data_IF_181730253650
#
_entry.id   IF_181730253650
#
_cell.length_a   1.000
_cell.length_b   1.000
_cell.length_c   1.000
_cell.angle_alpha   90.00
_cell.angle_beta   90.00
_cell.angle_gamma   90.00
#
_symmetry.space_group_name_H-M   'P 1'
#
loop_
_entity.id
_entity.type
_entity.pdbx_description
1 polymer ?
#
# COMPACT_ATOMS: atom_id res chain seq x y z
N UNK A 1 -54.15 24.93 38.66
CA UNK A 1 -54.21 24.44 37.90
C UNK A 1 -52.98 23.88 37.47
N UNK A 2 -51.81 23.35 37.99
CA UNK A 2 -50.75 23.29 37.29
C UNK A 2 -50.27 22.70 36.17
N UNK A 3 -49.52 23.81 35.59
CA UNK A 3 -48.64 23.61 33.99
C UNK A 3 -47.57 22.87 34.48
N UNK A 4 -48.31 21.27 33.46
CA UNK A 4 -46.68 20.23 33.59
C UNK A 4 -46.06 20.58 32.28
N UNK A 5 -44.71 21.27 32.62
CA UNK A 5 -43.50 21.08 31.42
C UNK A 5 -42.75 19.80 31.51
N UNK A 6 -43.19 19.34 30.53
CA UNK A 6 -43.08 17.86 29.32
C UNK A 6 -41.43 18.61 29.21
N UNK A 7 -40.29 18.08 29.56
CA UNK A 7 -38.99 18.16 29.41
C UNK A 7 -38.78 17.42 28.26
N UNK A 8 -38.50 17.60 27.11
CA UNK A 8 -37.85 16.74 25.66
C UNK A 8 -36.22 16.63 26.11
N UNK A 9 -36.14 15.34 26.53
CA UNK A 9 -34.30 15.21 26.62
C UNK A 9 -34.42 14.32 25.02
N UNK A 10 -33.24 15.32 24.00
CA UNK A 10 -33.03 14.51 23.35
C UNK A 10 -31.53 13.68 23.61
N UNK A 11 -31.79 12.53 23.16
CA UNK A 11 -30.43 11.65 23.38
C UNK A 11 -29.88 11.35 22.15
N UNK A 12 -28.51 12.61 22.14
CA UNK A 12 -27.85 12.11 21.45
C UNK A 12 -27.27 11.03 21.02
N UNK A 13 -27.61 10.12 20.23
CA UNK A 13 -26.33 8.93 19.90
C UNK A 13 -25.55 9.46 19.30
N UNK A 14 -23.91 9.03 19.76
CA UNK A 14 -22.88 9.38 19.32
C UNK A 14 -22.34 8.06 18.50
N UNK A 15 -22.67 8.19 17.32
CA UNK A 15 -22.34 7.25 16.73
C UNK A 15 -20.66 7.12 16.27
N UNK A 16 -20.12 6.01 17.34
CA UNK A 16 -18.21 6.08 17.06
C UNK A 16 -18.47 5.14 15.54
N UNK A 17 -17.61 5.91 15.31
CA UNK A 17 -16.99 5.25 13.84
C UNK A 17 -15.48 4.78 14.56
N UNK A 18 -15.34 3.38 14.55
CA UNK A 18 -13.99 3.48 14.87
C UNK A 18 -13.03 3.24 13.33
N UNK A 19 -12.69 4.15 12.84
CA UNK A 19 -11.38 4.36 12.17
C UNK A 19 -10.23 4.53 12.82
N UNK A 20 -8.76 3.97 12.00
CA UNK A 20 -7.71 3.63 12.31
C UNK A 20 -7.04 5.44 12.08
N UNK A 21 -6.80 5.88 13.26
CA UNK A 21 -6.39 7.50 13.12
C UNK A 21 -5.06 7.73 13.26
N UNK A 22 -4.54 7.22 12.13
CA UNK A 22 -2.88 7.42 11.71
C UNK A 22 -2.70 8.99 11.11
N UNK A 23 -3.92 10.17 10.87
CA UNK A 23 -3.20 11.10 10.08
C UNK A 23 -3.68 10.64 8.20
N UNK A 24 -3.51 9.84 7.98
CA UNK A 24 -3.88 9.45 6.56
C UNK A 24 -5.09 8.95 6.03
N UNK A 25 -5.60 9.19 4.80
CA UNK A 25 -7.05 8.39 3.95
C UNK A 25 -8.27 9.35 4.51
N UNK A 26 -7.74 10.41 4.83
CA UNK A 26 -8.64 11.74 5.10
C UNK A 26 -9.54 12.24 4.11
N UNK A 27 -8.82 12.12 2.55
CA UNK A 27 -10.00 11.77 1.42
C UNK A 27 -9.45 10.12 1.17
N UNK A 28 -9.85 9.66 -0.27
CA UNK A 28 -9.87 8.90 -1.13
C UNK A 28 -8.77 8.80 -1.33
N UNK A 29 -7.26 8.10 -1.53
CA UNK A 29 -5.88 8.15 -2.24
C UNK A 29 -6.42 8.26 -3.62
N UNK A 30 -5.87 9.21 -4.00
CA UNK A 30 -5.70 9.45 -5.66
C UNK A 30 -4.44 8.38 -6.41
N UNK A 31 -4.48 8.17 -7.29
CA UNK A 31 -3.14 7.23 -7.78
C UNK A 31 -3.03 6.56 -8.92
N UNK A 32 -2.44 5.79 -9.46
CA UNK A 32 -2.20 4.53 -10.29
C UNK A 32 -1.82 3.54 -9.74
N UNK A 33 -1.93 1.99 -10.39
CA UNK A 33 -1.75 0.55 -9.87
C UNK A 33 -1.07 -0.24 -10.90
N UNK A 34 0.09 -0.61 -11.37
CA UNK A 34 0.64 -1.56 -12.20
C UNK A 34 -0.51 -2.49 -12.94
N UNK A 35 -1.05 -3.39 -12.19
CA UNK A 35 -1.48 -4.42 -12.00
C UNK A 35 -2.52 -4.81 -13.58
N UNK A 36 -3.38 -3.42 -13.74
CA UNK A 36 -4.31 -3.96 -14.71
C UNK A 36 -3.87 -3.96 -16.18
N UNK A 37 -2.89 -3.29 -16.22
CA UNK A 37 -2.28 -3.24 -17.70
C UNK A 37 -1.16 -4.12 -17.80
N UNK A 38 -0.31 -4.15 -16.81
CA UNK A 38 1.11 -4.70 -17.20
C UNK A 38 0.83 -6.23 -16.33
N UNK A 39 0.57 -6.43 -15.18
CA UNK A 39 0.45 -8.21 -14.48
C UNK A 39 1.86 -8.35 -14.12
N UNK A 40 2.18 -9.11 -14.36
CA UNK A 40 3.96 -9.12 -14.12
C UNK A 40 4.91 -8.85 -14.68
N UNK A 41 4.65 -8.20 -15.64
CA UNK A 41 5.25 -7.98 -16.58
C UNK A 41 5.95 -6.22 -16.49
N UNK A 42 6.34 -6.11 -14.96
CA UNK A 42 6.87 -4.91 -14.71
C UNK A 42 8.74 -4.98 -14.09
N UNK A 43 9.15 -3.72 -14.13
CA UNK A 43 10.48 -3.64 -13.77
C UNK A 43 10.62 -2.07 -13.40
N UNK A 44 11.76 -1.58 -13.20
CA UNK A 44 12.12 -0.21 -12.08
C UNK A 44 11.72 0.66 -13.44
N UNK A 45 12.48 0.70 -14.26
CA UNK A 45 12.18 1.58 -15.95
C UNK A 45 10.66 1.79 -15.99
N UNK A 46 9.88 0.63 -15.96
CA UNK A 46 8.57 0.48 -16.37
C UNK A 46 8.11 1.77 -14.70
N UNK A 47 8.47 1.10 -13.84
CA UNK A 47 7.61 2.17 -12.56
C UNK A 47 8.26 3.14 -12.67
N UNK A 48 9.62 4.02 -13.27
CA UNK A 48 10.04 5.29 -13.38
C UNK A 48 9.46 6.14 -14.03
N UNK A 49 9.26 5.57 -15.65
CA UNK A 49 8.62 6.18 -16.89
C UNK A 49 7.44 6.22 -16.41
N UNK A 50 6.49 5.90 -15.58
CA UNK A 50 5.10 5.77 -15.22
C UNK A 50 5.07 7.15 -14.11
N UNK A 51 5.88 7.37 -13.15
CA UNK A 51 5.97 8.54 -12.36
C UNK A 51 6.37 9.41 -13.26
N UNK A 52 7.22 9.53 -14.38
CA UNK A 52 7.50 10.54 -15.22
C UNK A 52 6.22 11.48 -15.99
N UNK A 53 5.41 10.55 -16.46
CA UNK A 53 3.74 10.51 -16.81
C UNK A 53 3.14 10.93 -16.37
N UNK A 54 3.13 10.41 -15.34
CA UNK A 54 1.93 11.19 -13.62
C UNK A 54 2.20 12.44 -13.47
N UNK A 55 3.32 12.93 -13.47
CA UNK A 55 4.25 14.54 -13.29
C UNK A 55 4.10 15.25 -14.73
N UNK A 56 4.12 14.44 -15.72
CA UNK A 56 4.19 15.56 -17.42
C UNK A 56 3.10 15.67 -17.73
N UNK A 57 1.60 14.75 -17.60
CA UNK A 57 0.46 14.39 -18.16
C UNK A 57 -0.02 15.66 -17.17
N UNK A 58 0.26 16.01 -15.95
CA UNK A 58 -0.27 16.78 -15.14
C UNK A 58 -1.55 16.09 -14.04
N UNK A 59 -0.90 14.86 -14.36
CA UNK A 59 -1.91 13.84 -13.43
C UNK A 59 -1.76 14.15 -11.79
N UNK A 60 -0.24 14.36 -11.38
CA UNK A 60 -0.20 14.79 -10.14
C UNK A 60 -0.67 16.28 -9.64
N UNK A 61 -0.98 16.89 -10.71
CA UNK A 61 -1.49 18.52 -9.81
C UNK A 61 -3.01 18.11 -10.08
N UNK A 62 -3.91 16.73 -10.58
CA UNK A 62 -4.87 16.68 -10.23
C UNK A 62 -5.13 16.00 -9.53
N UNK A 63 -4.39 15.52 -8.28
CA UNK A 63 -3.87 14.57 -7.07
C UNK A 63 -3.75 13.68 -7.27
N UNK A 64 -3.49 13.05 -8.67
CA UNK A 64 -2.76 11.67 -8.56
C UNK A 64 -1.40 11.48 -8.09
N UNK A 65 -0.89 11.08 -7.22
CA UNK A 65 0.20 11.41 -5.54
C UNK A 65 0.86 9.82 -5.55
N UNK A 66 -0.06 8.44 -5.47
CA UNK A 66 0.43 7.12 -5.22
C UNK A 66 0.85 6.60 -6.67
N UNK A 67 2.04 5.97 -6.65
CA UNK A 67 2.33 5.52 -7.77
C UNK A 67 2.37 3.76 -6.98
N UNK A 68 1.39 2.61 -7.28
CA UNK A 68 1.82 1.43 -6.55
C UNK A 68 2.40 0.60 -7.75
N UNK A 69 3.28 -0.24 -7.14
CA UNK A 69 3.82 -1.03 -7.97
C UNK A 69 3.36 -2.44 -7.16
N UNK A 70 2.35 -3.16 -8.35
CA UNK A 70 1.11 -4.28 -7.29
C UNK A 70 2.52 -5.91 -7.53
N UNK A 71 1.39 -7.08 -7.65
CA UNK A 71 2.41 -8.38 -7.19
C UNK A 71 3.25 -8.20 -8.48
N UNK A 72 4.64 -9.63 -7.95
CA UNK A 72 5.98 -9.92 -8.74
C UNK A 72 6.55 -9.30 -8.84
N UNK A 73 6.65 -8.23 -7.88
CA UNK A 73 8.48 -7.93 -7.82
C UNK A 73 9.12 -8.75 -6.59
N UNK A 74 8.55 -9.35 -6.27
CA UNK A 74 9.33 -10.09 -5.33
C UNK A 74 9.81 -11.26 -5.36
N UNK A 75 10.85 -12.39 -5.54
CA UNK A 75 10.98 -13.54 -5.87
C UNK A 75 11.46 -14.82 -4.68
N UNK A 76 12.12 -14.05 -3.72
CA UNK A 76 12.65 -14.78 -2.37
C UNK A 76 12.62 -14.43 -1.20
N UNK A 77 12.86 -15.04 -0.24
CA UNK A 77 13.72 -14.39 1.32
C UNK A 77 15.03 -14.63 1.32
N UNK A 78 15.50 -13.87 2.35
CA UNK A 78 17.30 -14.33 2.51
C UNK A 78 16.88 -14.97 3.70
N UNK A 79 18.30 -15.56 4.15
CA UNK A 79 18.00 -16.32 5.37
C UNK A 79 18.05 -15.85 6.60
N UNK A 80 17.77 -14.69 7.07
CA UNK A 80 16.81 -13.59 7.75
C UNK A 80 15.50 -13.41 7.49
N UNK A 81 15.10 -14.22 6.64
CA UNK A 81 13.66 -14.15 6.15
C UNK A 81 13.51 -12.89 5.55
N UNK A 82 14.12 -11.68 5.30
CA UNK A 82 14.03 -10.72 4.87
C UNK A 82 13.37 -10.40 2.91
N UNK A 83 12.87 -10.31 2.52
CA UNK A 83 11.89 -10.09 1.27
C UNK A 83 13.42 -9.51 0.66
N UNK A 84 12.94 -10.32 -1.14
CA UNK A 84 13.79 -9.65 -2.12
C UNK A 84 13.14 -9.70 -2.88
N UNK A 85 13.06 -8.46 -3.73
CA UNK A 85 12.66 -8.00 -4.84
C UNK A 85 13.75 -8.40 -5.71
N UNK A 86 13.17 -9.26 -7.18
CA UNK A 86 13.76 -9.36 -8.19
C UNK A 86 14.94 -8.55 -8.52
N UNK A 87 16.25 -8.94 -9.08
CA UNK A 87 17.26 -7.76 -8.90
C UNK A 87 17.73 -7.81 -10.19
N UNK A 88 17.00 -8.61 -11.20
CA UNK A 88 17.10 -8.66 -12.75
C UNK A 88 15.76 -7.17 -12.81
N UNK A 89 14.70 -7.26 -12.59
CA UNK A 89 13.65 -6.05 -12.64
C UNK A 89 14.18 -5.06 -12.43
N UNK A 90 14.52 -5.35 -11.47
CA UNK A 90 14.91 -4.20 -9.72
C UNK A 90 16.21 -3.82 -9.34
N UNK A 91 17.21 -3.89 -10.72
CA UNK A 91 18.64 -3.88 -10.44
C UNK A 91 18.91 -3.02 -9.66
N UNK A 92 18.80 -1.68 -9.56
CA UNK A 92 19.24 -0.67 -8.17
C UNK A 92 18.81 -1.24 -6.60
N UNK A 93 17.76 -1.66 -6.66
CA UNK A 93 16.61 -2.24 -5.72
C UNK A 93 15.72 -1.33 -5.37
N UNK A 94 14.66 -1.98 -4.61
CA UNK A 94 13.35 -1.42 -4.18
C UNK A 94 13.89 0.68 -3.23
N UNK A 95 14.43 0.57 -2.65
CA UNK A 95 14.85 1.86 -2.08
C UNK A 95 15.23 2.83 -2.93
N UNK A 96 16.75 2.46 -3.80
CA UNK A 96 16.23 2.92 -5.17
C UNK A 96 15.12 4.15 -6.27
N UNK A 97 14.19 3.19 -6.28
CA UNK A 97 13.18 3.43 -6.60
C UNK A 97 11.97 4.30 -5.87
N UNK A 98 11.99 3.67 -4.94
CA UNK A 98 11.34 4.99 -3.48
C UNK A 98 11.97 5.98 -3.93
N UNK A 99 13.08 6.31 -3.57
CA UNK A 99 13.65 7.64 -3.84
C UNK A 99 13.48 8.82 -5.36
N UNK A 100 13.59 7.64 -6.58
CA UNK A 100 13.01 8.03 -7.51
C UNK A 100 11.80 8.34 -8.03
N UNK A 101 10.77 7.91 -7.25
CA UNK A 101 9.67 8.68 -6.69
C UNK A 101 9.15 9.72 -6.01
N UNK A 102 10.04 9.36 -4.89
CA UNK A 102 10.01 10.70 -3.89
C UNK A 102 10.70 11.88 -4.73
N UNK A 103 12.01 11.78 -5.77
CA UNK A 103 12.05 12.91 -6.43
C UNK A 103 11.26 13.78 -6.98
N UNK A 104 9.98 12.69 -7.42
CA UNK A 104 9.02 13.40 -8.36
C UNK A 104 7.86 14.24 -7.56
N UNK A 105 7.85 13.94 -6.38
CA UNK A 105 6.88 15.21 -5.45
C UNK A 105 6.07 13.79 -5.30
N UNK A 106 5.67 12.25 -5.75
CA UNK A 106 5.08 11.41 -5.58
C UNK A 106 4.94 10.79 -4.39
N UNK A 107 4.22 9.91 -4.09
CA UNK A 107 4.60 8.21 -2.74
C UNK A 107 4.68 7.51 -3.43
N UNK A 108 5.05 6.04 -3.25
CA UNK A 108 5.28 4.91 -3.73
C UNK A 108 4.75 4.06 -2.50
N UNK A 109 3.99 2.97 -2.94
CA UNK A 109 3.35 2.01 -2.97
C UNK A 109 3.71 0.43 -3.46
N UNK A 110 3.49 -0.49 -2.16
CA UNK A 110 3.85 -1.89 -2.83
C UNK A 110 2.91 -2.48 -2.47
N UNK A 111 3.08 -4.33 -2.71
CA UNK A 111 2.00 -4.76 -2.38
C UNK A 111 2.74 -5.72 -2.09
N UNK A 112 1.88 -6.75 -0.84
CA UNK A 112 2.18 -7.92 -0.68
C UNK A 112 0.54 -8.84 -0.12
N UNK A 113 1.12 -10.28 0.58
CA UNK A 113 -0.75 -10.76 0.96
C UNK A 113 -0.63 -11.18 1.84
N UNK A 114 -1.72 -11.13 2.87
CA UNK A 114 -1.88 -11.90 4.06
C UNK A 114 -1.87 -13.62 4.31
N UNK A 115 -1.55 -13.82 3.22
CA UNK A 115 -1.13 -15.21 3.22
C UNK A 115 -0.06 -15.89 3.03
N UNK A 116 1.07 -17.28 3.15
CA UNK A 116 1.81 -17.74 2.59
C UNK A 116 2.82 -17.28 1.04
N UNK A 117 2.08 -17.33 0.27
CA UNK A 117 2.13 -16.51 -1.31
C UNK A 117 0.91 -15.81 -1.70
N UNK A 118 1.41 -14.49 -2.18
CA UNK A 118 0.67 -13.79 -2.94
C UNK A 118 -0.06 -14.24 -4.25
N UNK A 119 -1.33 -13.59 -4.98
CA UNK A 119 -1.98 -13.92 -6.18
C UNK A 119 -1.47 -14.54 -6.86
N UNK A 120 0.01 -14.15 -7.82
CA UNK A 120 0.79 -14.79 -8.28
C UNK A 120 1.49 -15.70 -7.88
N UNK A 121 1.66 -16.15 -6.81
CA UNK A 121 2.50 -17.36 -5.86
C UNK A 121 3.77 -17.06 -5.66
N UNK A 122 3.85 -15.52 -5.56
CA UNK A 122 5.32 -14.92 -5.05
C UNK A 122 5.72 -14.85 -3.35
N UNK A 123 6.37 -15.18 -2.98
CA UNK A 123 6.44 -14.72 -1.35
C UNK A 123 5.24 -14.07 -0.35
N UNK A 124 4.57 -14.30 0.70
CA UNK A 124 3.54 -13.45 1.26
C UNK A 124 3.77 -12.90 2.20
N UNK A 125 3.23 -12.31 2.81
CA UNK A 125 3.05 -11.82 4.47
C UNK A 125 3.68 -12.71 5.62
N UNK A 126 2.68 -13.54 5.07
CA UNK A 126 1.98 -14.62 6.43
C UNK A 126 3.33 -15.13 7.10
N UNK A 127 2.91 -14.73 8.77
CA UNK A 127 4.20 -15.18 9.53
C UNK A 127 5.58 -14.07 9.40
N UNK A 128 5.57 -13.40 8.47
CA UNK A 128 6.91 -12.56 8.34
C UNK A 128 6.27 -10.74 8.41
N UNK A 129 4.89 -10.68 8.93
CA UNK A 129 4.13 -9.29 8.98
C UNK A 129 5.56 -8.15 9.58
N UNK A 130 5.78 -8.51 11.09
CA UNK A 130 6.93 -7.47 11.72
C UNK A 130 7.60 -7.61 10.73
N UNK A 131 8.44 -8.18 10.02
CA UNK A 131 10.03 -8.43 9.49
C UNK A 131 9.65 -7.42 8.02
N UNK A 132 8.90 -7.94 7.50
CA UNK A 132 8.12 -6.53 5.94
C UNK A 132 7.79 -5.65 6.23
N UNK A 133 6.98 -5.32 7.39
CA UNK A 133 6.53 -4.16 8.01
C UNK A 133 8.02 -3.30 8.16
N UNK A 134 8.57 -3.61 8.96
CA UNK A 134 9.98 -2.96 8.89
C UNK A 134 10.78 -3.03 8.24
N UNK A 135 11.18 -3.86 7.02
CA UNK A 135 11.89 -3.65 5.90
C UNK A 135 11.10 -3.08 4.82
N UNK A 136 10.09 -2.35 4.86
CA UNK A 136 9.06 -1.49 3.83
C UNK A 136 9.40 -0.57 4.57
N UNK A 137 9.39 -0.08 5.73
CA UNK A 137 9.49 1.53 6.84
C UNK A 137 11.00 1.52 6.22
N UNK A 138 12.14 0.79 6.25
CA UNK A 138 13.27 1.15 6.15
C UNK A 138 13.21 1.41 4.48
N UNK A 139 13.07 1.06 3.73
CA UNK A 139 12.83 1.61 2.42
C UNK A 139 11.99 2.93 1.89
N UNK A 140 11.45 3.05 3.12
CA UNK A 140 10.62 4.74 2.73
C UNK A 140 9.27 4.23 1.87
N UNK A 141 8.58 2.70 2.00
CA UNK A 141 7.27 2.73 1.06
C UNK A 141 6.36 3.51 2.04
N UNK A 142 5.32 4.16 1.51
CA UNK A 142 3.70 5.31 1.72
C UNK A 142 2.51 4.33 1.97
N UNK A 143 2.85 3.66 0.94
CA UNK A 143 0.83 2.83 0.81
C UNK A 143 1.66 0.96 0.48
N UNK A 144 0.85 0.20 1.50
CA UNK A 144 1.08 -0.80 1.07
C UNK A 144 -0.34 -1.59 0.65
N UNK A 145 -0.53 -2.04 -0.47
CA UNK A 145 -1.61 -3.03 -1.07
C UNK A 145 -1.50 -4.34 -0.36
N UNK A 146 -2.65 -4.99 0.59
CA UNK A 146 -1.90 -6.41 1.52
C UNK A 146 -3.31 -7.07 1.09
N UNK A 147 -3.22 -7.93 0.33
CA UNK A 147 -4.08 -8.80 -0.87
C UNK A 147 -4.16 -9.98 0.57
N UNK A 148 -5.35 -11.13 0.37
CA UNK A 148 -5.59 -12.21 0.90
C UNK A 148 -6.07 -13.25 0.28
N UNK A 149 -4.65 -13.74 -0.80
CA UNK A 149 -4.83 -15.20 -1.14
C UNK A 149 -3.70 -15.97 -0.35
N UNK A 150 -4.36 -17.15 -0.52
CA UNK A 150 -3.56 -18.46 -0.11
C UNK A 150 -2.82 -17.91 1.36
N UNK A 151 -4.01 -18.12 2.50
CA UNK A 151 -4.01 -17.47 3.80
C UNK A 151 -4.56 -18.59 4.56
N UNK A 152 -4.94 -19.92 4.02
CA UNK A 152 -5.74 -21.35 4.63
C UNK A 152 -6.69 -21.16 5.87
N UNK A 153 -6.83 -19.48 6.48
CA UNK A 153 -7.69 -19.24 7.44
C UNK A 153 -7.15 -19.06 8.97
N UNK A 154 -5.60 -19.05 8.11
CA UNK A 154 -4.88 -18.82 9.39
C UNK A 154 -4.84 -16.82 9.46
N UNK A 155 -4.82 -16.15 10.73
CA UNK A 155 -4.88 -14.50 11.11
C UNK A 155 -3.40 -14.38 10.59
N UNK A 156 -3.45 -13.26 10.09
CA UNK A 156 -2.07 -12.30 9.92
C UNK A 156 -1.82 -11.69 11.50
N UNK A 157 -0.53 -11.66 11.86
CA UNK A 157 -0.53 -11.12 13.52
C UNK A 157 -0.76 -9.17 13.21
#
# INVERSE_FOLDING_TARGET
>A
MMMVKILLVFVFFIAYSYQLNNGLGETPQMGWNSWNHFHCNINEKLIQQTADAIVATGLAVAGYEYVNMDDCWQVSRDAQGIIQADPQAFPSGIPALVDYVHSKKLKFGLYSDAGFKTCAGRPGSLHYETIDAKTYASWGVDYLKYDNCNNDGTKPE
#
